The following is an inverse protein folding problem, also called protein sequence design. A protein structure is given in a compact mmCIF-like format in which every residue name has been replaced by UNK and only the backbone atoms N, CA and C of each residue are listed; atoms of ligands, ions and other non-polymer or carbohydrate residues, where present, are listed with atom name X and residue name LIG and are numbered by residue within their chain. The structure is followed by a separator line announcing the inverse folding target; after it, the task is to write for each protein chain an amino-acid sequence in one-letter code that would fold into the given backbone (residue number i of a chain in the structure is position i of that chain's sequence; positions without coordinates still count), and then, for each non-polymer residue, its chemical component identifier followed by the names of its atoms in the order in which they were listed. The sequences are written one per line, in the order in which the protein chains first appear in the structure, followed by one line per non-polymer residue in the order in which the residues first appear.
data_IF_694610046766
#
_entry.id   IF_694610046766
#
_cell.length_a   1.000
_cell.length_b   1.000
_cell.length_c   1.000
_cell.angle_alpha   90.00
_cell.angle_beta   90.00
_cell.angle_gamma   90.00
#
_symmetry.space_group_name_H-M   'P 1'
#
loop_
_entity.id
_entity.type
_entity.pdbx_description
1 polymer ?
#
# COMPACT_ATOMS: atom_id res chain seq x y z
N UNK A 1 -19.42 0.37 12.94
CA UNK A 1 -17.76 0.19 13.58
C UNK A 1 -17.55 -1.43 13.52
N UNK A 2 -18.73 -2.62 13.71
CA UNK A 2 -17.91 -3.93 13.48
C UNK A 2 -17.64 -4.25 12.20
N UNK A 3 -17.84 -3.32 11.06
CA UNK A 3 -17.67 -3.76 9.82
C UNK A 3 -16.31 -2.96 9.16
N UNK A 4 -16.09 -1.91 9.75
CA UNK A 4 -14.93 -1.37 9.64
C UNK A 4 -13.81 -2.11 10.67
N UNK A 5 -13.60 -2.88 11.77
CA UNK A 5 -13.31 -3.61 12.53
C UNK A 5 -12.72 -4.48 11.91
N UNK A 6 -13.66 -5.27 11.53
CA UNK A 6 -13.50 -6.72 10.38
C UNK A 6 -13.09 -6.21 8.99
N UNK A 7 -13.19 -5.64 7.97
CA UNK A 7 -12.37 -5.18 6.67
C UNK A 7 -11.09 -4.14 6.89
N UNK A 8 -10.64 -3.94 8.40
CA UNK A 8 -9.51 -3.82 8.55
C UNK A 8 -8.56 -4.54 9.71
N UNK A 9 -8.83 -5.62 10.29
CA UNK A 9 -8.83 -6.71 10.89
C UNK A 9 -8.31 -7.56 9.22
N UNK A 10 -9.32 -8.31 8.52
CA UNK A 10 -9.26 -8.64 6.96
C UNK A 10 -7.87 -8.33 6.18
N UNK A 11 -7.99 -6.78 5.90
CA UNK A 11 -7.03 -6.25 4.74
C UNK A 11 -5.71 -6.16 5.92
N UNK A 12 -5.76 -6.11 7.19
CA UNK A 12 -3.78 -6.49 7.78
C UNK A 12 -3.74 -7.77 7.55
N UNK A 13 -4.45 -8.69 7.60
CA UNK A 13 -3.92 -10.57 7.17
C UNK A 13 -2.97 -10.51 6.07
N UNK A 14 -4.21 -10.27 4.97
CA UNK A 14 -4.13 -10.30 3.45
C UNK A 14 -3.39 -9.59 2.98
N UNK A 15 -3.08 -8.41 3.20
CA UNK A 15 -2.00 -7.28 2.91
C UNK A 15 -2.86 -6.91 1.50
N UNK A 16 -3.68 -6.77 1.36
CA UNK A 16 -4.60 -6.60 0.11
C UNK A 16 -5.99 -6.13 0.26
N UNK A 17 -6.29 -4.90 -0.30
CA UNK A 17 -7.62 -3.81 0.09
C UNK A 17 -8.22 -4.09 -0.94
N UNK A 18 -7.43 -4.45 -2.39
CA UNK A 18 -8.37 -4.95 -3.77
C UNK A 18 -8.93 -6.11 -3.13
N UNK A 19 -8.25 -7.09 -2.43
CA UNK A 19 -8.54 -8.26 -2.45
C UNK A 19 -10.06 -8.67 -1.68
N UNK A 20 -9.68 -7.93 -0.53
CA UNK A 20 -10.70 -7.49 0.37
C UNK A 20 -12.12 -6.90 -0.32
N UNK A 21 -12.15 -6.13 -0.49
CA UNK A 21 -12.99 -4.66 -1.72
C UNK A 21 -13.86 -6.20 -2.42
N UNK A 22 -13.32 -6.90 -3.27
CA UNK A 22 -13.73 -7.39 -4.44
C UNK A 22 -14.75 -8.83 -3.49
N UNK A 23 -13.97 -9.74 -2.81
CA UNK A 23 -15.07 -10.19 -1.85
C UNK A 23 -15.79 -9.54 -1.11
N UNK A 24 -16.12 -8.58 -0.87
CA UNK A 24 -17.35 -7.93 0.35
C UNK A 24 -17.84 -7.27 -1.22
N UNK A 25 -17.85 -6.93 -2.50
CA UNK A 25 -18.70 -6.95 -3.61
C UNK A 25 -19.52 -8.35 -4.00
N UNK A 26 -18.43 -9.27 -4.14
CA UNK A 26 -19.30 -10.44 -4.16
C UNK A 26 -20.04 -11.20 -3.61
N UNK A 27 -19.91 -11.03 -1.62
CA UNK A 27 -20.98 -11.19 -1.19
C UNK A 27 -22.13 -9.74 -1.21
N UNK A 28 -22.33 -9.44 -1.53
CA UNK A 28 -23.06 -8.18 -1.94
C UNK A 28 -24.24 -8.57 -2.77
N UNK A 29 -23.46 -9.33 -3.61
CA UNK A 29 -23.91 -9.68 -5.06
C UNK A 29 -24.51 -10.82 -5.15
N UNK A 30 -23.94 -11.65 -4.41
CA UNK A 30 -24.53 -13.52 -3.98
C UNK A 30 -25.22 -12.68 -2.58
N UNK A 31 -26.46 -11.62 -1.96
CA UNK A 31 -27.13 -11.35 -1.22
C UNK A 31 -26.72 -11.72 0.25
N UNK A 32 -25.64 -11.97 0.45
CA UNK A 32 -24.99 -12.33 1.81
C UNK A 32 -24.94 -11.25 2.21
N UNK A 33 -25.10 -10.15 2.24
CA UNK A 33 -24.31 -8.65 2.60
C UNK A 33 -24.93 -7.36 1.81
N UNK A 34 -25.53 -6.79 3.21
CA UNK A 34 -25.90 -5.44 2.23
C UNK A 34 -25.12 -4.43 2.01
N UNK A 35 -25.49 -3.35 1.54
CA UNK A 35 -24.20 -2.33 1.37
C UNK A 35 -24.12 -1.60 2.40
N UNK A 36 -24.61 -1.18 3.22
CA UNK A 36 -24.26 -0.57 4.77
C UNK A 36 -22.89 -1.17 5.06
N UNK A 37 -23.43 -2.50 5.08
CA UNK A 37 -22.10 -3.77 5.50
C UNK A 37 -21.14 -3.55 5.03
N UNK A 38 -20.67 -3.49 3.77
CA UNK A 38 -20.25 -3.22 3.02
C UNK A 38 -19.27 -2.35 2.71
N UNK A 39 -19.99 -0.77 2.68
CA UNK A 39 -19.49 0.02 3.29
C UNK A 39 -18.13 0.11 4.19
N UNK A 40 -18.47 -0.45 5.47
CA UNK A 40 -18.01 -0.44 6.41
C UNK A 40 -16.88 -1.34 6.37
N UNK A 41 -16.91 -2.26 5.84
CA UNK A 41 -15.86 -3.31 5.22
C UNK A 41 -14.75 -2.61 4.76
N UNK A 42 -15.37 -1.78 3.52
CA UNK A 42 -14.38 -1.22 2.29
C UNK A 42 -13.72 0.09 2.93
N UNK A 43 -14.40 1.12 4.05
CA UNK A 43 -13.93 2.01 4.71
C UNK A 43 -11.95 1.60 5.52
N UNK A 44 -13.28 -0.22 6.22
CA UNK A 44 -11.97 -0.45 7.03
C UNK A 44 -10.73 -1.55 6.47
N UNK A 45 -10.86 -1.65 5.26
CA UNK A 45 -9.77 -1.74 4.31
C UNK A 45 -8.80 -0.99 3.86
N UNK A 46 -9.38 0.05 4.09
CA UNK A 46 -8.28 1.63 3.85
C UNK A 46 -7.44 1.71 5.27
N UNK A 47 -7.69 1.36 5.94
CA UNK A 47 -7.24 1.66 7.30
C UNK A 47 -6.25 0.21 7.61
N UNK A 48 -6.86 -0.79 6.63
CA UNK A 48 -5.95 -1.98 7.01
C UNK A 48 -4.61 -1.98 6.54
N UNK A 49 -4.81 -1.56 5.37
CA UNK A 49 -3.94 -0.89 4.61
C UNK A 49 -2.44 -0.06 4.85
N UNK A 50 -2.64 0.57 6.29
CA UNK A 50 -1.81 1.83 6.71
C UNK A 50 -1.35 1.29 7.54
N UNK A 51 -1.51 -0.12 8.24
CA UNK A 51 -0.45 -0.77 8.75
C UNK A 51 1.19 -1.16 8.28
N UNK A 52 0.84 -1.91 6.45
CA UNK A 52 2.21 -1.77 5.61
C UNK A 52 2.68 -0.54 5.70
N UNK A 53 2.03 0.59 5.81
CA UNK A 53 2.84 2.16 5.60
C UNK A 53 3.59 2.15 7.18
N UNK A 54 2.89 1.52 8.39
CA UNK A 54 3.55 1.82 9.49
C UNK A 54 4.54 0.89 9.68
N UNK A 55 5.12 -0.31 8.82
CA UNK A 55 5.47 -1.14 8.76
C UNK A 55 6.84 -0.93 8.08
N UNK A 56 6.58 0.07 6.73
CA UNK A 56 7.60 0.96 6.09
C UNK A 56 8.16 2.15 6.84
N UNK A 57 7.28 2.61 7.51
CA UNK A 57 7.88 3.67 8.20
C UNK A 57 8.88 3.14 9.22
N UNK A 58 8.77 2.51 9.91
CA UNK A 58 10.63 2.11 10.72
C UNK A 58 11.75 1.80 10.07
N UNK A 59 12.53 2.94 10.27
CA UNK A 59 13.78 3.15 9.44
C UNK A 59 14.62 2.09 9.76
N UNK A 60 14.53 0.70 9.24
CA UNK A 60 15.31 -0.51 9.56
C UNK A 60 16.05 -0.33 8.29
N UNK A 61 16.52 0.20 7.54
CA UNK A 61 17.68 0.30 6.44
C UNK A 61 19.16 -0.68 7.40
N UNK A 62 19.38 -0.10 8.36
CA UNK A 62 20.89 -0.27 8.53
C UNK A 62 20.61 -2.40 9.12
N UNK A 63 19.48 -2.61 9.07
CA UNK A 63 19.23 -3.80 9.76
C UNK A 63 18.81 -5.06 8.62
N UNK A 64 18.56 -4.25 7.44
CA UNK A 64 18.26 -4.76 6.24
C UNK A 64 19.04 -6.48 5.51
N UNK A 65 20.65 -5.82 5.80
CA UNK A 65 21.42 -6.79 5.75
C UNK A 65 21.63 -8.46 6.59
N UNK A 66 21.12 -7.65 7.60
CA UNK A 66 20.77 -8.75 8.59
C UNK A 66 19.40 -9.12 8.76
N UNK A 67 18.54 -8.71 8.38
CA UNK A 67 17.15 -9.58 8.28
C UNK A 67 17.15 -10.60 7.32
N UNK A 68 17.61 -10.14 6.25
CA UNK A 68 17.93 -11.16 4.83
C UNK A 68 18.90 -12.46 5.26
N UNK A 69 20.22 -12.13 5.88
CA UNK A 69 20.87 -13.18 6.20
C UNK A 69 20.10 -14.51 7.20
N UNK A 70 19.49 -13.49 8.38
CA UNK A 70 18.79 -14.59 8.89
C UNK A 70 17.93 -15.25 8.95
N UNK A 71 17.24 -14.56 8.20
CA UNK A 71 15.89 -15.24 7.21
C UNK A 71 16.27 -16.01 6.33
N UNK A 72 17.38 -16.16 5.82
CA UNK A 72 17.90 -16.89 4.57
C UNK A 72 18.21 -18.58 5.24
N UNK A 73 19.78 -18.40 6.67
CA UNK A 73 19.61 -18.78 7.30
C UNK A 73 19.00 -19.78 8.50
N UNK A 74 17.96 -19.23 8.73
CA UNK A 74 16.82 -19.88 9.41
C UNK A 74 15.74 -21.03 8.54
N UNK A 75 15.52 -19.95 6.92
CA UNK A 75 14.77 -20.70 6.07
C UNK A 75 15.55 -22.21 5.41
N UNK A 76 16.89 -22.34 5.44
CA UNK A 76 18.05 -23.13 4.64
C UNK A 76 18.27 -23.90 6.00
N UNK A 77 18.73 -23.71 7.22
CA UNK A 77 18.98 -24.90 8.24
C UNK A 77 17.98 -25.43 8.70
N UNK A 78 16.41 -24.81 9.01
CA UNK A 78 15.55 -25.52 9.68
C UNK A 78 14.86 -26.54 8.98
N UNK A 79 14.82 -27.81 9.87
CA UNK A 79 14.07 -28.91 9.85
C UNK A 79 12.69 -28.23 9.84
N UNK A 80 12.13 -28.01 10.80
CA UNK A 80 10.79 -27.77 11.09
C UNK A 80 9.83 -26.68 10.10
N UNK A 81 8.93 -27.09 9.36
CA UNK A 81 7.94 -26.02 8.38
C UNK A 81 7.79 -25.00 9.00
N UNK A 82 7.17 -24.57 10.14
CA UNK A 82 6.88 -23.70 10.62
C UNK A 82 7.90 -22.77 11.01
N UNK A 83 9.23 -23.10 11.55
CA UNK A 83 10.74 -22.43 11.77
C UNK A 83 11.03 -22.08 10.25
N UNK A 84 10.74 -22.58 9.01
CA UNK A 84 11.02 -22.55 6.98
C UNK A 84 10.18 -21.25 6.78
N UNK A 85 9.06 -21.35 7.44
CA UNK A 85 7.80 -20.06 7.52
C UNK A 85 8.39 -18.84 7.84
N UNK A 86 8.72 -18.77 9.43
CA UNK A 86 9.48 -17.66 9.72
C UNK A 86 10.38 -16.99 9.42
N UNK A 87 11.39 -17.66 8.69
CA UNK A 87 12.68 -17.76 7.79
C UNK A 87 12.14 -16.52 6.64
N UNK A 88 11.28 -17.25 6.11
CA UNK A 88 10.43 -16.74 5.01
C UNK A 88 9.55 -15.36 5.02
N UNK A 89 9.02 -15.37 6.25
CA UNK A 89 8.60 -13.57 6.35
C UNK A 89 9.40 -13.09 6.79
N UNK A 90 10.93 -13.22 7.30
CA UNK A 90 11.86 -12.58 8.28
C UNK A 90 12.82 -11.78 6.29
N UNK A 91 12.79 -13.01 5.66
CA UNK A 91 13.28 -12.75 4.04
C UNK A 91 12.40 -11.97 3.73
N UNK A 92 10.97 -12.13 3.36
CA UNK A 92 10.27 -11.33 2.66
C UNK A 92 10.16 -9.95 3.46
N UNK A 93 9.86 -9.39 4.74
CA UNK A 93 10.46 -8.04 5.02
C UNK A 93 11.56 -7.36 4.44
N UNK A 94 12.22 -8.61 4.89
CA UNK A 94 14.15 -7.53 4.19
C UNK A 94 13.68 -7.40 2.96
N UNK A 95 13.46 -7.90 2.16
CA UNK A 95 13.15 -7.61 0.85
C UNK A 95 12.18 -5.97 1.12
N UNK A 96 11.38 -6.52 0.89
CA UNK A 96 10.58 -5.32 1.67
C UNK A 96 11.25 -3.78 1.48
N UNK A 97 11.85 -3.96 2.62
CA UNK A 97 12.99 -2.88 2.98
C UNK A 97 14.03 -2.10 1.91
N UNK A 98 14.71 -3.21 1.31
CA UNK A 98 15.51 -3.02 0.49
C UNK A 98 14.89 -2.32 -0.56
N UNK A 99 13.86 -3.08 -1.34
CA UNK A 99 13.11 -2.08 -2.16
C UNK A 99 12.41 -0.86 -1.66
N UNK A 100 12.21 -0.76 -0.74
CA UNK A 100 11.96 0.18 0.23
C UNK A 100 13.28 1.55 -0.14
N UNK A 101 14.47 1.25 0.14
CA UNK A 101 15.71 1.87 0.41
C UNK A 101 16.08 1.78 -0.78
N UNK A 102 15.76 1.47 -1.76
CA UNK A 102 16.37 1.79 -3.56
C UNK A 102 15.34 2.22 -4.10
N UNK A 103 13.97 2.65 -3.76
CA UNK A 103 13.15 3.50 -4.34
C UNK A 103 13.16 5.04 -3.36
N UNK A 104 13.80 5.24 -2.45
CA UNK A 104 14.26 6.17 -1.50
C UNK A 104 15.73 7.12 -2.32
N UNK A 105 16.68 5.94 -2.43
CA UNK A 105 17.71 6.25 -3.33
C UNK A 105 17.31 6.86 -4.82
N UNK A 106 16.79 6.21 -5.48
CA UNK A 106 16.72 6.59 -6.73
C UNK A 106 15.51 8.01 -6.95
N UNK A 107 14.64 8.06 -5.74
CA UNK A 107 14.46 9.82 -5.97
C UNK A 107 14.97 10.46 -5.09
N UNK A 108 16.56 10.41 -4.60
CA UNK A 108 17.27 11.21 -4.13
C UNK A 108 17.70 12.41 -5.09
N UNK A 109 17.89 11.99 -6.48
CA UNK A 109 18.45 13.01 -6.94
C UNK A 109 17.48 14.36 -7.58
N UNK A 110 16.01 13.50 -7.81
CA UNK A 110 15.10 14.31 -8.21
C UNK A 110 14.87 15.87 -7.26
N UNK A 111 15.38 15.74 -5.90
CA UNK A 111 15.63 16.55 -4.80
C UNK A 111 16.30 17.82 -5.51
N UNK A 112 17.43 17.76 -6.69
CA UNK A 112 18.17 18.90 -7.11
C UNK A 112 17.65 19.32 -8.72
N UNK A 113 16.80 18.82 -9.19
CA UNK A 113 15.81 19.13 -10.32
C UNK A 113 14.94 20.08 -10.11
N UNK A 114 15.38 21.43 -10.26
CA UNK A 114 14.48 22.57 -10.38
C UNK A 114 12.70 22.34 -10.51
N UNK A 115 12.60 22.03 -11.82
CA UNK A 115 11.37 21.04 -12.58
C UNK A 115 10.47 20.26 -11.84
N UNK A 116 11.05 19.54 -11.25
CA UNK A 116 10.43 18.51 -10.25
C UNK A 116 9.74 19.23 -8.93
N UNK A 117 10.59 20.22 -8.13
CA UNK A 117 10.28 20.96 -7.21
C UNK A 117 9.60 21.53 -6.97
N UNK A 118 9.37 22.11 -8.48
CA UNK A 118 8.41 23.31 -9.13
C UNK A 118 6.99 22.76 -8.85
N UNK A 119 7.24 21.53 -9.79
CA UNK A 119 6.02 20.59 -10.52
C UNK A 119 5.09 20.32 -8.99
N UNK A 120 6.00 19.63 -7.92
CA UNK A 120 5.66 19.00 -6.53
C UNK A 120 5.03 20.43 -6.04
N UNK A 121 5.74 21.61 -5.86
CA UNK A 121 5.13 22.31 -5.06
C UNK A 121 3.70 22.92 -5.59
N UNK A 122 3.23 23.12 -7.17
CA UNK A 122 2.15 22.73 -7.37
C UNK A 122 0.80 22.13 -6.58
N UNK A 123 1.67 20.88 -6.58
CA UNK A 123 -0.17 20.05 -5.65
C UNK A 123 0.03 20.40 -4.45
N UNK A 124 1.37 20.57 -3.86
CA UNK A 124 1.17 21.25 -1.99
C UNK A 124 -0.04 22.58 -1.97
N UNK A 125 0.15 23.06 -2.95
CA UNK A 125 -0.45 24.54 -3.28
C UNK A 125 -1.98 24.15 -3.64
N UNK A 126 -2.42 23.30 -4.81
CA UNK A 126 -3.33 22.96 -5.13
C UNK A 126 -3.84 21.10 -4.79
N UNK A 127 -4.91 21.59 -3.30
CA UNK A 127 -5.03 19.88 -2.77
C UNK A 127 -5.76 18.85 -4.62
N UNK A 128 -6.83 19.68 -4.82
CA UNK A 128 -7.31 18.94 -6.12
C UNK A 128 -6.10 18.21 -6.94
N UNK A 129 -5.18 19.01 -7.40
CA UNK A 129 -4.42 18.41 -8.09
C UNK A 129 -3.07 17.28 -7.51
N UNK A 130 -3.67 16.99 -6.11
CA UNK A 130 -2.55 15.95 -5.46
C UNK A 130 -3.37 15.25 -5.39
N UNK A 131 -4.87 15.09 -5.00
CA UNK A 131 -5.89 14.49 -5.30
C UNK A 131 -5.81 13.62 -6.39
N UNK A 132 -6.15 14.30 -7.59
CA UNK A 132 -6.15 13.56 -9.31
C UNK A 132 -4.65 12.64 -9.27
N UNK A 133 -3.73 13.04 -9.07
CA UNK A 133 -1.70 12.68 -8.89
C UNK A 133 -1.97 11.50 -8.73
N UNK A 134 -2.84 10.95 -7.28
CA UNK A 134 -2.86 9.86 -6.24
C UNK A 134 -3.81 9.01 -6.89
N UNK A 135 -4.61 9.74 -7.51
CA UNK A 135 -5.93 8.90 -8.11
C UNK A 135 -4.91 8.17 -9.46
N UNK A 136 -4.71 8.89 -10.49
CA UNK A 136 -3.84 8.56 -11.46
C UNK A 136 -2.76 7.57 -11.63
N UNK A 137 -1.62 7.93 -10.42
CA UNK A 137 -0.87 6.58 -9.88
C UNK A 137 -1.44 5.24 -9.56
N UNK A 138 -2.48 5.37 -8.50
CA UNK A 138 -3.04 4.27 -8.18
C UNK A 138 -3.67 3.39 -9.13
N UNK A 139 -4.46 4.08 -10.24
CA UNK A 139 -4.64 3.38 -11.69
C UNK A 139 -3.55 3.06 -12.31
N UNK A 140 -2.77 3.81 -12.54
CA UNK A 140 -1.64 2.95 -13.16
C UNK A 140 -0.87 1.88 -12.42
N UNK A 141 -0.13 2.24 -11.56
CA UNK A 141 0.47 1.37 -10.41
C UNK A 141 -0.32 -0.25 -10.13
N UNK A 142 -1.67 0.15 -10.42
CA UNK A 142 -2.34 -0.84 -9.44
C UNK A 142 -2.58 -1.52 -7.83
N UNK A 143 -1.20 -0.74 -7.07
CA UNK A 143 -1.08 -1.02 -5.77
C UNK A 143 -1.22 0.05 -5.25
N UNK A 144 -1.97 0.09 -4.13
CA UNK A 144 -1.95 1.65 -3.27
C UNK A 144 -1.29 1.29 -2.23
N UNK A 145 0.01 0.56 -1.85
CA UNK A 145 0.75 0.01 -1.07
C UNK A 145 1.83 0.44 -1.41
N UNK A 146 2.18 0.27 -3.23
CA UNK A 146 3.29 0.98 -3.69
C UNK A 146 3.39 2.28 -4.02
N UNK A 147 2.19 2.99 -3.96
CA UNK A 147 1.73 4.39 -4.26
C UNK A 147 2.40 5.00 -3.06
N UNK A 148 1.72 4.66 -2.14
CA UNK A 148 2.21 4.90 -0.55
C UNK A 148 3.33 5.09 -0.43
N UNK A 149 4.44 3.98 -0.69
CA UNK A 149 5.86 3.52 -1.05
C UNK A 149 6.49 5.02 -1.56
N UNK A 150 5.68 4.88 -2.50
CA UNK A 150 6.61 5.90 -3.50
C UNK A 150 6.59 7.45 -2.97
N UNK A 151 5.24 7.76 -2.51
CA UNK A 151 4.99 8.68 -1.56
C UNK A 151 6.10 8.65 -0.22
N UNK A 152 5.94 8.13 0.33
CA UNK A 152 6.76 7.96 1.72
C UNK A 152 8.33 8.40 1.45
N UNK A 153 8.81 7.26 0.49
CA UNK A 153 10.27 7.64 0.00
C UNK A 153 10.30 9.08 -0.64
N UNK A 154 9.53 9.73 -1.19
CA UNK A 154 9.67 11.25 -1.65
C UNK A 154 9.60 12.05 -0.37
N UNK A 155 8.98 11.69 0.32
CA UNK A 155 8.27 12.48 2.17
C UNK A 155 9.71 12.01 2.60
N UNK A 156 10.44 11.26 2.52
CA UNK A 156 11.70 10.73 3.69
C UNK A 156 13.08 11.43 2.75
N UNK A 157 12.62 11.84 1.98
CA UNK A 157 13.78 12.43 0.95
C UNK A 157 13.53 14.30 1.07
N UNK A 158 12.40 14.59 1.51
CA UNK A 158 12.20 15.90 1.78
C UNK A 158 11.66 16.77 0.57
N UNK A 159 11.16 15.92 -0.43
CA UNK A 159 10.45 16.51 -2.04
C UNK A 159 8.91 16.70 -1.49
N UNK A 160 8.58 16.29 -0.74
CA UNK A 160 7.18 16.48 -1.06
C UNK A 160 6.44 16.73 0.52
N UNK A 161 5.97 17.63 1.24
CA UNK A 161 5.77 18.39 2.26
C UNK A 161 4.22 17.80 2.63
N UNK A 162 4.32 17.04 3.66
CA UNK A 162 2.94 16.28 4.64
C UNK A 162 1.51 17.46 4.16
N UNK A 163 1.56 18.67 3.64
CA UNK A 163 0.51 19.15 3.07
C UNK A 163 -0.27 18.44 1.57
N UNK A 164 0.87 18.34 1.32
CA UNK A 164 1.02 18.06 0.16
C UNK A 164 1.10 16.70 0.06
N UNK A 165 0.96 15.75 0.62
CA UNK A 165 1.08 14.08 0.59
C UNK A 165 -0.20 13.71 0.85
N UNK A 166 -1.03 14.65 1.74
CA UNK A 166 -1.89 14.17 2.04
C UNK A 166 -3.48 13.91 1.26
N UNK A 167 -3.33 15.51 -0.04
CA UNK A 167 -4.29 15.07 -0.87
C UNK A 167 -3.93 13.73 -2.02
N UNK A 168 -2.70 13.36 -1.99
CA UNK A 168 -2.39 12.26 -2.83
C UNK A 168 -2.60 10.97 -2.33
N UNK A 169 -2.63 10.59 -1.29
CA UNK A 169 -3.20 9.61 -0.33
C UNK A 169 -4.35 9.46 -0.28
N UNK A 170 -5.51 10.24 -0.17
CA UNK A 170 -6.70 10.36 -0.68
C UNK A 170 -7.12 9.92 -1.95
N UNK A 171 -6.26 10.50 -3.33
CA UNK A 171 -6.41 10.38 -4.59
C UNK A 171 -5.99 8.80 -4.27
N UNK A 172 -5.32 8.61 -3.96
CA UNK A 172 -4.73 6.83 -3.89
C UNK A 172 -5.86 6.01 -3.52
N UNK A 173 -6.43 6.45 -2.16
CA UNK A 173 -7.60 5.32 -1.58
C UNK A 173 -9.10 6.00 -2.88
N UNK A 174 -9.74 7.00 -3.38
CA UNK A 174 -10.43 6.49 -4.69
C UNK A 174 -9.82 5.48 -5.55
N UNK A 175 -8.46 5.64 -5.90
CA UNK A 175 -8.05 5.14 -6.98
C UNK A 175 -8.26 3.52 -6.98
N UNK A 176 -7.87 2.73 -6.06
CA UNK A 176 -8.14 1.94 -5.57
C UNK A 176 -9.19 0.94 -5.13
N UNK A 177 -10.60 1.79 -5.09
CA UNK A 177 -12.09 1.77 -5.22
C UNK A 177 -12.23 1.66 -6.36
N UNK A 178 -12.10 2.67 -7.26
CA UNK A 178 -12.32 2.60 -8.48
C UNK A 178 -11.62 1.78 -9.30
N UNK A 179 -10.50 1.21 -9.61
CA UNK A 179 -9.82 0.12 -9.63
C UNK A 179 -10.72 -1.45 -9.77
N UNK A 180 -10.58 -1.35 -8.48
CA UNK A 180 -11.54 -2.61 -7.72
C UNK A 180 -12.49 -2.94 -8.72
N UNK A 181 -13.35 -1.84 -8.91
CA UNK A 181 -14.74 -1.78 -9.18
C UNK A 181 -14.55 -2.78 -10.92
N UNK A 182 -13.26 -2.21 -11.98
CA UNK A 182 -13.37 -2.44 -12.70
C UNK A 182 -13.19 -3.57 -12.88
N UNK A 183 -12.12 -4.38 -12.19
CA UNK A 183 -11.21 -5.66 -12.20
C UNK A 183 -12.78 -6.98 -11.52
N UNK A 184 -13.85 -6.14 -10.72
CA UNK A 184 -15.13 -7.13 -10.26
C UNK A 184 -15.62 -7.62 -11.85
N UNK A 185 -15.89 -6.32 -12.48
CA UNK A 185 -16.62 -6.41 -13.75
C UNK A 185 -15.92 -7.48 -14.47
N UNK A 186 -14.98 -7.42 -14.93
CA UNK A 186 -13.96 -8.74 -15.69
C UNK A 186 -13.91 -9.32 -15.11
N UNK A 187 -14.28 -9.61 -14.03
CA UNK A 187 -14.26 -11.54 -13.12
C UNK A 187 -16.06 -12.12 -13.82
N UNK A 188 -16.48 -11.14 -13.57
CA UNK A 188 -18.35 -11.29 -14.46
C UNK A 188 -18.43 -11.72 -15.53
N UNK A 189 -17.51 -11.22 -16.83
CA UNK A 189 -17.27 -11.70 -18.04
C UNK A 189 -17.04 -12.97 -18.34
N UNK A 190 -16.33 -13.99 -17.26
CA UNK A 190 -15.78 -15.03 -17.43
C UNK A 190 -16.55 -16.21 -16.81
N UNK A 191 -17.40 -15.49 -15.90
CA UNK A 191 -18.56 -16.88 -15.29
C UNK A 191 -19.74 -17.18 -16.41
#
# INVERSE_FOLDING_TARGET
IYGVALGAGVTSILQSSSATTVMTVGLVNAGLMNLQQAFGIVMGANIGTTITAQLIAFKLTDYITLLLAIGFLIRTVAKKRQMKDIGQVLMGFGILMLGMAMMSNSVAPLRHNTAVVEFIGRFSTHPILGLLVGLCMTVVIQSSSATVGILMAMAGQGLIPLEGAVPVLLGDNIGTVSYTHLRAHETDSYL
#
